data_IF_619425856316
#
_entry.id   IF_619425856316
#
_cell.length_a   1.000
_cell.length_b   1.000
_cell.length_c   1.000
_cell.angle_alpha   90.00
_cell.angle_beta   90.00
_cell.angle_gamma   90.00
#
_symmetry.space_group_name_H-M   'P 1'
#
loop_
_entity.id
_entity.type
_entity.pdbx_description
1 polymer ?
#
# COMPACT_ATOMS: atom_id res chain seq x y z
N UNK A 1 -12.61 0.16 13.89
CA UNK A 1 -12.50 1.50 14.19
C UNK A 1 -12.77 1.93 15.84
N UNK A 2 -13.23 0.74 16.55
CA UNK A 2 -12.99 1.26 18.21
C UNK A 2 -11.51 0.65 19.21
N UNK A 3 -11.28 -0.36 18.44
CA UNK A 3 -9.62 -0.80 18.87
C UNK A 3 -8.51 0.20 17.97
N UNK A 4 -8.80 0.78 16.92
CA UNK A 4 -8.27 2.47 16.68
C UNK A 4 -7.80 3.14 17.37
N UNK A 5 -9.45 3.57 18.09
CA UNK A 5 -9.34 4.69 18.64
C UNK A 5 -8.61 4.66 19.98
N UNK A 6 -8.91 3.48 20.50
CA UNK A 6 -8.68 2.95 21.99
C UNK A 6 -6.67 2.52 21.52
N UNK A 7 -6.20 2.65 20.61
CA UNK A 7 -4.59 2.62 20.27
C UNK A 7 -4.13 3.78 20.06
N UNK A 8 -4.94 4.85 19.25
CA UNK A 8 -4.42 5.85 18.96
C UNK A 8 -4.76 7.14 19.17
N UNK A 9 -6.14 7.23 19.25
CA UNK A 9 -6.47 8.30 19.56
C UNK A 9 -7.78 8.35 18.19
N UNK A 10 -8.89 9.20 18.12
CA UNK A 10 -9.78 9.15 16.99
C UNK A 10 -8.43 10.10 15.90
N UNK A 11 -7.75 10.91 15.97
CA UNK A 11 -7.04 11.80 15.20
C UNK A 11 -6.32 10.81 14.27
N UNK A 12 -6.04 9.47 14.72
CA UNK A 12 -5.45 8.64 13.91
C UNK A 12 -5.91 7.54 13.18
N UNK A 13 -7.19 7.72 13.02
CA UNK A 13 -8.46 6.79 12.32
C UNK A 13 -8.50 7.68 11.00
N UNK A 14 -8.01 7.08 9.74
CA UNK A 14 -7.69 7.60 8.47
C UNK A 14 -9.36 7.27 7.85
N UNK A 15 -10.19 8.53 7.94
CA UNK A 15 -11.05 8.45 6.88
C UNK A 15 -11.19 10.06 5.47
N UNK A 16 -10.36 10.14 4.99
CA UNK A 16 -10.33 11.06 4.10
C UNK A 16 -11.33 11.70 3.60
N UNK A 17 -11.55 13.19 4.43
CA UNK A 17 -12.76 13.96 3.63
C UNK A 17 -12.56 14.05 1.86
N UNK A 18 -12.95 13.84 0.61
CA UNK A 18 -12.60 14.24 -0.85
C UNK A 18 -13.60 15.89 -0.97
N UNK A 19 -13.32 16.77 -1.61
CA UNK A 19 -13.71 17.59 -2.24
C UNK A 19 -14.85 16.97 -3.27
N UNK A 20 -16.24 17.40 -3.33
CA UNK A 20 -17.07 16.80 -4.12
C UNK A 20 -16.98 16.62 -5.78
N UNK A 21 -16.06 18.23 -5.96
CA UNK A 21 -16.10 18.52 -7.78
C UNK A 21 -14.84 18.91 -7.95
N UNK A 22 -13.63 18.70 -7.13
CA UNK A 22 -11.81 18.63 -7.06
C UNK A 22 -11.94 17.46 -7.81
N UNK A 23 -10.76 17.57 -8.93
CA UNK A 23 -9.73 16.71 -9.44
C UNK A 23 -8.98 15.98 -8.14
N UNK A 24 -9.33 14.73 -8.32
CA UNK A 24 -7.87 13.48 -7.26
C UNK A 24 -6.50 14.58 -7.31
N UNK A 25 -6.28 14.76 -8.09
CA UNK A 25 -5.07 15.34 -8.53
C UNK A 25 -4.75 16.65 -7.60
N UNK A 26 -5.58 17.22 -7.65
CA UNK A 26 -5.74 18.38 -6.92
C UNK A 26 -6.18 18.71 -5.03
N UNK A 27 -7.24 17.14 -5.40
CA UNK A 27 -7.40 17.53 -3.89
C UNK A 27 -6.69 16.32 -2.93
N UNK A 28 -5.64 15.44 -3.10
CA UNK A 28 -4.55 14.47 -2.78
C UNK A 28 -3.76 15.94 -1.62
N UNK A 29 -3.67 16.53 -1.82
CA UNK A 29 -2.45 17.38 -1.26
C UNK A 29 -2.34 19.12 -1.80
N UNK A 30 -3.45 20.16 -1.37
CA UNK A 30 -3.51 21.01 -2.27
C UNK A 30 -2.19 22.04 -2.43
N UNK A 31 -1.16 22.27 -1.49
CA UNK A 31 -0.02 22.57 -1.65
C UNK A 31 0.83 21.78 -2.18
N UNK A 32 0.81 20.58 -2.65
CA UNK A 32 2.29 20.23 -2.63
C UNK A 32 2.39 19.84 -4.20
N UNK A 33 3.51 19.47 -4.04
CA UNK A 33 4.27 19.48 -5.55
C UNK A 33 3.56 18.20 -6.62
N UNK A 34 3.52 18.70 -7.86
CA UNK A 34 2.67 18.03 -9.09
C UNK A 34 3.35 16.72 -9.16
N UNK A 35 4.67 16.66 -8.55
CA UNK A 35 5.58 15.50 -8.73
C UNK A 35 5.56 14.55 -7.75
N UNK A 36 5.67 15.06 -6.49
CA UNK A 36 5.10 14.27 -5.29
C UNK A 36 3.55 13.64 -5.19
N UNK A 37 2.74 14.90 -6.08
CA UNK A 37 1.18 14.38 -5.73
C UNK A 37 1.03 12.98 -7.23
N UNK A 38 2.24 13.54 -8.35
CA UNK A 38 1.95 12.00 -9.37
C UNK A 38 2.92 10.48 -8.82
N UNK A 39 3.47 11.07 -7.98
CA UNK A 39 4.07 9.83 -7.45
C UNK A 39 3.82 8.87 -6.05
N UNK A 40 3.26 9.93 -5.26
CA UNK A 40 1.99 8.78 -5.02
C UNK A 40 0.85 8.27 -4.93
N UNK A 41 0.34 8.82 -6.38
CA UNK A 41 -0.74 8.16 -7.04
C UNK A 41 0.14 6.89 -7.96
N UNK A 42 0.80 7.06 -8.55
CA UNK A 42 2.04 5.64 -9.16
C UNK A 42 2.67 4.98 -8.45
N UNK A 43 2.62 5.54 -6.88
CA UNK A 43 2.93 4.34 -5.81
C UNK A 43 2.12 3.31 -5.11
N UNK A 44 0.62 3.69 -5.72
CA UNK A 44 -0.49 3.07 -5.31
C UNK A 44 -1.17 2.01 -6.23
N UNK A 45 -0.36 1.88 -7.37
CA UNK A 45 -0.78 1.94 -8.70
C UNK A 45 -2.11 2.62 -9.60
N UNK A 46 -2.04 3.43 -9.16
CA UNK A 46 -2.93 4.67 -9.83
C UNK A 46 -2.59 5.24 -11.00
N UNK A 47 -1.81 4.85 -11.60
CA UNK A 47 -1.08 5.65 -12.90
C UNK A 47 -1.78 5.95 -13.97
N UNK A 48 -3.31 5.97 -13.95
CA UNK A 48 -4.01 6.30 -14.97
C UNK A 48 -4.20 7.85 -15.06
N UNK A 49 -3.60 8.86 -16.13
CA UNK A 49 -4.08 10.13 -15.87
C UNK A 49 -5.69 10.58 -16.39
N UNK A 50 -6.01 10.16 -16.85
CA UNK A 50 -7.81 10.06 -17.13
C UNK A 50 -8.18 10.32 -15.23
N UNK A 51 -8.06 9.05 -15.13
CA UNK A 51 -8.44 8.90 -13.60
C UNK A 51 -8.55 10.03 -12.67
N UNK A 52 -7.02 10.46 -12.79
CA UNK A 52 -6.62 11.58 -11.62
C UNK A 52 -7.16 13.03 -11.79
N UNK A 53 -7.54 13.19 -13.00
CA UNK A 53 -8.47 14.85 -13.75
C UNK A 53 -10.01 14.22 -13.17
N UNK A 54 -10.67 13.64 -12.62
CA UNK A 54 -11.97 13.43 -11.87
C UNK A 54 -12.01 13.04 -10.51
N UNK A 55 -13.45 13.57 -10.53
CA UNK A 55 -13.42 13.95 -8.70
C UNK A 55 -13.48 12.19 -8.00
N UNK A 56 -13.24 12.31 -6.87
CA UNK A 56 -13.11 11.15 -6.02
C UNK A 56 -14.73 10.50 -6.08
N UNK A 57 -15.61 11.17 -5.94
CA UNK A 57 -17.14 10.25 -6.37
C UNK A 57 -17.20 9.42 -7.23
N UNK A 58 -16.78 9.94 -8.17
CA UNK A 58 -16.84 9.46 -9.29
C UNK A 58 -15.68 8.25 -10.31
N UNK A 59 -14.90 7.82 -9.20
CA UNK A 59 -14.10 7.03 -9.27
C UNK A 59 -14.99 5.44 -8.97
N UNK A 60 -14.65 4.92 -9.28
CA UNK A 60 -14.67 3.04 -9.00
C UNK A 60 -14.44 2.83 -7.44
N UNK A 61 -14.40 1.94 -6.75
CA UNK A 61 -14.47 1.36 -5.76
C UNK A 61 -12.75 1.02 -5.63
N UNK A 62 -12.16 0.51 -6.56
CA UNK A 62 -10.68 0.32 -6.82
C UNK A 62 -9.88 1.50 -6.99
N UNK A 63 -10.54 2.61 -7.38
CA UNK A 63 -9.61 3.82 -7.99
C UNK A 63 -9.76 4.56 -5.96
N UNK A 64 -10.80 3.83 -6.09
CA UNK A 64 -11.05 5.33 -4.65
C UNK A 64 -10.21 4.53 -3.20
N UNK A 65 -9.96 3.38 -3.78
CA UNK A 65 -9.21 2.40 -2.83
C UNK A 65 -7.50 3.33 -2.76
N UNK A 66 -7.31 2.96 -3.89
CA UNK A 66 -5.80 3.68 -3.76
C UNK A 66 -5.56 5.31 -4.42
N UNK A 67 -6.87 5.81 -4.55
CA UNK A 67 -6.35 7.43 -4.15
C UNK A 67 -6.71 7.46 -2.67
N UNK A 68 -6.89 6.75 -1.35
CA UNK A 68 -7.09 7.06 -0.43
C UNK A 68 -5.62 6.77 0.10
N UNK A 69 -5.15 5.63 -0.53
CA UNK A 69 -4.07 4.84 0.09
C UNK A 69 -2.94 5.93 -0.42
N UNK A 70 -2.92 6.87 -1.84
CA UNK A 70 -1.82 7.64 -2.32
C UNK A 70 -1.78 8.93 -1.20
N UNK A 71 -3.37 9.33 -1.29
CA UNK A 71 -2.95 10.90 0.09
C UNK A 71 -2.34 10.20 1.30
N UNK A 72 -3.29 9.46 1.85
CA UNK A 72 -2.15 8.74 3.19
C UNK A 72 -0.73 8.97 3.31
N UNK A 73 -0.06 8.29 1.97
CA UNK A 73 1.44 8.29 1.43
C UNK A 73 1.90 10.03 1.91
N UNK A 74 0.72 10.84 0.52
CA UNK A 74 1.12 12.58 0.45
C UNK A 74 1.38 13.18 1.95
N UNK A 75 0.78 12.81 2.46
CA UNK A 75 0.27 13.18 4.12
C UNK A 75 1.25 13.40 4.84
N UNK A 76 1.61 12.03 4.73
CA UNK A 76 2.68 10.92 5.54
C UNK A 76 2.30 11.26 7.05
N UNK A 77 1.30 11.10 7.44
CA UNK A 77 0.86 11.27 9.20
C UNK A 77 1.89 10.03 10.08
N UNK A 78 2.66 10.54 11.40
CA UNK A 78 3.23 10.04 12.16
C UNK A 78 2.44 8.68 12.50
N UNK A 79 1.40 8.53 12.48
CA UNK A 79 0.53 7.37 12.86
C UNK A 79 -1.09 7.67 11.92
N UNK A 80 -1.36 6.13 11.70
CA UNK A 80 -2.36 5.83 10.84
C UNK A 80 -2.75 4.75 11.38
N UNK A 81 -4.75 4.66 11.19
CA UNK A 81 -4.93 3.59 11.04
C UNK A 81 -6.43 3.63 10.36
N UNK A 82 -5.99 2.53 9.62
CA UNK A 82 -7.07 2.20 8.28
C UNK A 82 -7.87 0.73 8.78
N UNK A 83 -9.22 1.49 9.05
CA UNK A 83 -10.61 0.62 9.30
C UNK A 83 -10.59 0.05 7.92
N UNK A 84 -11.58 -1.06 8.04
CA UNK A 84 -12.02 -2.32 6.75
C UNK A 84 -11.08 -2.25 5.78
N UNK A 85 -9.98 -2.64 6.29
CA UNK A 85 -8.49 -2.15 4.93
C UNK A 85 -8.61 -3.05 3.69
N UNK A 86 -8.96 -3.00 2.46
CA UNK A 86 -8.99 -4.08 1.12
C UNK A 86 -10.70 -4.80 1.04
N UNK A 87 -11.94 -4.32 1.96
CA UNK A 87 -12.89 -5.31 2.32
C UNK A 87 -14.19 -4.85 1.38
N UNK A 88 -13.96 -3.71 0.58
CA UNK A 88 -14.62 -3.33 -0.25
C UNK A 88 -13.99 -2.92 -1.60
N UNK A 89 -12.62 -3.98 -1.78
CA UNK A 89 -12.35 -3.99 -3.44
C UNK A 89 -12.29 -5.22 -3.72
N UNK A 90 -12.13 -5.44 -4.59
CA UNK A 90 -11.17 -6.81 -5.84
C UNK A 90 -9.86 -7.41 -5.05
N UNK A 91 -9.91 -8.63 -5.38
CA UNK A 91 -8.77 -9.33 -4.35
C UNK A 91 -7.49 -8.74 -5.57
N UNK A 92 -7.42 -8.91 -6.40
CA UNK A 92 -6.05 -8.79 -7.02
C UNK A 92 -6.31 -7.08 -6.85
N UNK A 93 -7.16 -6.44 -7.01
CA UNK A 93 -6.74 -4.88 -6.72
C UNK A 93 -6.21 -4.49 -5.12
N UNK A 94 -6.49 -5.16 -4.21
CA UNK A 94 -6.47 -5.25 -2.92
C UNK A 94 -5.18 -5.34 -2.95
N UNK A 95 -4.42 -6.44 -3.59
CA UNK A 95 -3.44 -7.09 -3.75
C UNK A 95 -2.08 -6.00 -3.86
N UNK A 96 -2.44 -5.46 -5.19
CA UNK A 96 -1.50 -4.66 -5.66
C UNK A 96 -1.76 -3.67 -4.84
N UNK A 97 -2.76 -3.06 -4.49
CA UNK A 97 -2.82 -2.08 -3.78
C UNK A 97 -2.03 -1.82 -2.37
N UNK A 98 -2.58 -2.51 -1.72
CA UNK A 98 -1.95 -3.27 0.10
C UNK A 98 -0.34 -3.63 -0.68
N UNK A 99 0.38 -4.42 -1.54
CA UNK A 99 1.34 -4.40 -1.37
C UNK A 99 2.87 -3.16 -2.37
N UNK A 100 1.97 -2.25 -2.66
CA UNK A 100 2.29 -0.91 -3.19
C UNK A 100 2.45 0.18 -2.25
N UNK A 101 1.25 -0.08 -0.93
CA UNK A 101 1.08 0.70 0.24
C UNK A 101 2.20 0.65 0.75
N UNK A 102 2.26 -0.82 1.23
CA UNK A 102 3.35 -1.31 2.28
C UNK A 102 4.47 -1.20 1.96
N UNK A 103 4.97 -0.75 0.77
CA UNK A 103 6.21 -0.78 0.13
C UNK A 103 6.63 1.03 0.66
N UNK A 104 5.54 1.59 -0.37
CA UNK A 104 5.71 3.20 -0.08
C UNK A 104 5.44 4.04 0.85
N UNK A 105 4.76 3.09 2.19
CA UNK A 105 4.32 3.90 3.44
C UNK A 105 5.65 3.26 4.18
N UNK A 106 5.99 2.68 4.57
CA UNK A 106 7.83 2.01 5.13
C UNK A 106 8.67 3.10 4.22
N UNK A 107 8.65 4.22 3.72
CA UNK A 107 9.91 5.05 3.67
C UNK A 107 9.40 6.65 4.29
N UNK A 108 8.16 6.47 4.86
CA UNK A 108 7.71 7.61 5.29
C UNK A 108 7.92 7.53 6.75
N UNK A 109 8.41 6.53 7.02
CA UNK A 109 8.62 6.23 8.59
C UNK A 109 7.32 5.99 9.78
N UNK A 110 6.31 6.36 9.37
CA UNK A 110 5.20 6.50 9.89
C UNK A 110 4.78 5.16 10.22
N UNK A 111 3.62 5.06 11.22
CA UNK A 111 3.37 3.82 11.64
C UNK A 111 1.97 3.24 11.47
N UNK A 112 1.60 2.86 10.89
CA UNK A 112 0.34 1.99 10.45
C UNK A 112 -0.74 1.09 11.16
N UNK A 113 -1.65 0.70 11.87
CA UNK A 113 -2.20 0.02 11.62
C UNK A 113 -3.50 0.02 10.95
N UNK A 114 -3.35 -1.75 10.62
CA UNK A 114 -4.78 -1.96 9.22
C UNK A 114 -5.53 -2.83 10.20
N UNK A 115 -6.98 -2.46 10.00
CA UNK A 115 -7.75 -3.32 10.45
C UNK A 115 -8.53 -4.07 9.40
N UNK A 116 -8.77 -5.68 9.54
CA UNK A 116 -8.99 -6.52 8.40
C UNK A 116 -9.64 -7.32 8.68
N UNK A 117 -10.88 -8.41 7.91
CA UNK A 117 -11.49 -9.41 7.93
C UNK A 117 -10.60 -10.06 7.46
N UNK A 118 -9.67 -10.49 6.17
CA UNK A 118 -8.86 -10.72 5.08
C UNK A 118 -7.63 -11.12 5.68
N UNK A 119 -7.00 -12.16 6.17
CA UNK A 119 -5.78 -12.75 5.90
C UNK A 119 -4.76 -12.80 5.35
N UNK A 120 -5.38 -12.85 3.70
CA UNK A 120 -4.48 -12.75 2.39
C UNK A 120 -3.65 -11.61 2.70
N UNK A 121 -3.85 -10.04 3.17
CA UNK A 121 -3.33 -8.88 3.69
C UNK A 121 -1.85 -9.02 4.09
N UNK A 122 -1.83 -9.94 5.00
CA UNK A 122 -0.83 -10.74 5.35
C UNK A 122 0.49 -10.45 4.96
N UNK A 123 0.56 -11.56 3.69
CA UNK A 123 1.28 -12.06 2.71
C UNK A 123 1.76 -10.19 1.87
N UNK A 124 0.71 -9.55 1.76
CA UNK A 124 0.67 -8.65 1.17
C UNK A 124 1.95 -7.14 1.26
N UNK A 125 1.50 -7.01 2.86
CA UNK A 125 2.22 -6.14 3.28
C UNK A 125 2.85 -6.33 4.29
N UNK A 126 3.03 -7.78 4.45
CA UNK A 126 4.50 -8.00 5.43
C UNK A 126 4.53 -7.35 6.99
N UNK A 127 3.36 -7.68 7.78
CA UNK A 127 3.30 -6.38 8.92
C UNK A 127 4.70 -6.79 9.78
N UNK A 128 4.80 -5.87 10.72
CA UNK A 128 5.70 -6.36 11.98
C UNK A 128 5.14 -6.85 12.94
N UNK A 129 3.83 -6.72 13.37
CA UNK A 129 3.05 -7.47 13.78
C UNK A 129 1.30 -7.73 13.55
N UNK A 130 0.90 -9.23 14.30
CA UNK A 130 -0.15 -9.33 13.79
C UNK A 130 -0.84 -9.68 15.29
N UNK A 131 -2.38 -9.07 15.55
CA UNK A 131 -3.16 -9.41 16.33
C UNK A 131 -4.31 -9.70 15.98
N UNK A 132 -4.62 -11.23 16.05
CA UNK A 132 -5.40 -11.84 15.59
C UNK A 132 -7.19 -12.28 16.61
N UNK A 133 -7.76 -11.31 16.29
CA UNK A 133 -9.08 -11.54 17.51
C UNK A 133 -9.94 -12.43 17.52
N UNK A 134 -9.75 -13.22 16.33
CA UNK A 134 -10.18 -14.43 16.63
C UNK A 134 -9.78 -15.56 17.91
N UNK A 135 -8.47 -15.31 17.62
CA UNK A 135 -7.76 -16.12 18.18
C UNK A 135 -7.10 -15.54 19.63
N UNK A 136 -7.28 -14.24 20.00
CA UNK A 136 -6.47 -13.51 20.83
C UNK A 136 -5.02 -13.82 20.42
N UNK A 137 -4.38 -14.16 19.84
CA UNK A 137 -3.19 -14.63 19.57
C UNK A 137 -2.47 -13.14 18.81
N UNK A 138 -1.74 -13.05 19.75
CA UNK A 138 -0.52 -11.70 19.24
C UNK A 138 1.31 -12.37 18.83
N UNK A 139 1.22 -11.81 17.50
CA UNK A 139 2.65 -12.46 16.95
C UNK A 139 3.13 -11.05 16.16
N UNK A 140 4.67 -11.26 16.85
CA UNK A 140 5.87 -10.58 16.66
C UNK A 140 6.88 -10.70 14.88
N UNK A 141 7.08 -9.35 14.14
CA UNK A 141 8.42 -10.28 13.84
C UNK A 141 7.85 -10.16 11.99
N UNK A 142 8.18 -10.03 11.13
CA UNK A 142 7.97 -9.98 9.68
C UNK A 142 7.70 -11.65 9.34
N UNK A 143 6.46 -12.18 9.15
CA UNK A 143 5.82 -13.05 9.06
C UNK A 143 7.06 -13.83 7.78
N UNK A 144 7.18 -12.76 6.81
CA UNK A 144 8.10 -12.90 5.94
C UNK A 144 9.10 -11.87 5.50
N UNK A 145 10.21 -12.89 5.53
CA UNK A 145 11.26 -11.72 5.21
C UNK A 145 11.74 -12.41 3.73
N UNK A 146 11.94 -11.56 3.04
CA UNK A 146 12.30 -12.46 1.47
C UNK A 146 13.97 -13.24 2.12
N UNK A 147 14.24 -13.72 1.64
CA UNK A 147 15.28 -14.61 1.58
C UNK A 147 16.45 -13.56 0.88
N UNK A 148 17.61 -13.62 2.08
CA UNK A 148 18.83 -12.87 0.86
C UNK A 148 19.33 -13.74 0.17
N UNK A 149 19.17 -12.56 -1.13
CA UNK A 149 19.94 -13.67 -2.64
C UNK A 149 21.22 -12.66 -2.07
N UNK A 150 22.54 -13.40 -2.07
CA UNK A 150 23.02 -13.11 -2.55
C UNK A 150 24.27 -13.63 -3.96
N UNK A 151 24.54 -12.76 -4.75
CA UNK A 151 24.33 -13.26 -5.70
C UNK A 151 26.12 -12.45 -6.54
N UNK A 152 27.10 -13.77 -6.38
CA UNK A 152 28.01 -13.57 -7.51
C UNK A 152 28.18 -13.16 -8.86
N UNK A 153 28.56 -12.41 -9.58
CA UNK A 153 28.75 -11.76 -10.76
C UNK A 153 30.71 -12.32 -11.19
N UNK A 154 30.21 -12.91 -11.99
CA UNK A 154 31.48 -13.07 -12.79
C UNK A 154 31.84 -13.29 -14.64
N UNK A 155 32.57 -13.02 -14.89
CA UNK A 155 32.49 -12.93 -16.28
C UNK A 155 32.77 -14.27 -17.03
N UNK A 156 32.08 -15.02 -17.60
CA UNK A 156 32.28 -16.45 -18.15
C UNK A 156 32.10 -16.26 -19.89
N UNK A 157 32.27 -17.68 -20.54
CA UNK A 157 32.55 -17.52 -21.84
C UNK A 157 31.13 -18.83 -22.10
N UNK A 158 30.88 -18.73 -23.47
CA UNK A 158 30.05 -19.81 -23.76
C UNK A 158 30.14 -21.44 -23.51
N UNK A 159 30.98 -21.94 -22.89
CA UNK A 159 31.14 -23.04 -21.86
C UNK A 159 30.45 -23.42 -21.29
N UNK A 160 29.75 -22.09 -20.49
CA UNK A 160 28.50 -22.32 -19.38
C UNK A 160 27.14 -22.25 -20.15
N UNK A 161 27.29 -22.15 -21.62
CA UNK A 161 25.68 -21.44 -22.04
C UNK A 161 24.74 -23.17 -22.03
N UNK A 162 24.77 -23.92 -22.14
CA UNK A 162 24.06 -24.95 -21.56
C UNK A 162 23.76 -25.33 -20.37
N UNK A 163 23.91 -24.99 -19.30
CA UNK A 163 23.25 -24.67 -18.06
C UNK A 163 21.94 -23.90 -17.99
N UNK A 164 22.59 -22.65 -18.76
CA UNK A 164 21.24 -21.66 -18.78
C UNK A 164 20.27 -21.56 -19.66
N UNK A 165 20.56 -22.26 -21.33
CA UNK A 165 19.69 -22.52 -22.36
C UNK A 165 18.35 -23.00 -21.54
N UNK A 166 17.92 -23.92 -21.09
CA UNK A 166 17.16 -24.51 -20.61
C UNK A 166 15.63 -23.60 -19.93
N UNK A 167 16.54 -22.53 -19.47
CA UNK A 167 15.57 -21.61 -18.71
C UNK A 167 15.67 -20.25 -19.06
N UNK A 168 16.31 -20.35 -20.63
CA UNK A 168 15.92 -19.35 -21.34
C UNK A 168 14.86 -19.66 -22.37
N UNK A 169 13.79 -18.20 -22.55
CA UNK A 169 12.88 -18.52 -23.63
C UNK A 169 12.88 -17.09 -24.68
#
# INVERSE_FOLDING_TARGET
>A
TSMGRALWGSEAVCAPGWPADMPVIDAITPDGSFDDVTAALSSVGLGSVPTWLRPYSVLSNGEQFRANLARLIAEAPSRAVLDEFSSVVDRQIAQIGAGAFAKAWRRTGGQAVLLSCHYDILDWVQPDWVFDTATGKFSRGSLWRRPRIDVDVWQTGWEHWPAFEPHHY
#
